data_IF_622850349971
#
_entry.id   IF_622850349971
#
_cell.length_a   1.000
_cell.length_b   1.000
_cell.length_c   1.000
_cell.angle_alpha   90.00
_cell.angle_beta   90.00
_cell.angle_gamma   90.00
#
_symmetry.space_group_name_H-M   'P 1'
#
loop_
_entity.id
_entity.type
_entity.pdbx_description
1 polymer ?
#
# COMPACT_ATOMS: atom_id res chain seq x y z
N UNK A 1 -52.30 -19.90 5.64
CA UNK A 1 -52.50 -18.38 5.37
C UNK A 1 -51.07 -18.27 6.00
N UNK A 2 -50.69 -18.97 7.32
CA UNK A 2 -48.86 -18.60 7.78
C UNK A 2 -47.85 -19.60 6.68
N UNK A 3 -48.14 -20.26 6.20
CA UNK A 3 -47.20 -21.01 4.45
C UNK A 3 -46.75 -20.33 3.92
N UNK A 4 -47.60 -19.36 3.23
CA UNK A 4 -47.55 -18.33 1.85
C UNK A 4 -46.70 -17.57 2.57
N UNK A 5 -46.88 -16.69 3.74
CA UNK A 5 -45.76 -15.56 3.65
C UNK A 5 -44.40 -16.11 4.73
N UNK A 6 -44.20 -17.06 4.73
CA UNK A 6 -42.62 -18.11 4.81
C UNK A 6 -42.42 -18.33 3.40
N UNK A 7 -43.03 -18.76 2.83
CA UNK A 7 -42.20 -18.76 1.46
C UNK A 7 -42.08 -18.10 0.33
N UNK A 8 -42.78 -16.58 0.53
CA UNK A 8 -42.08 -15.28 0.32
C UNK A 8 -41.17 -14.70 0.50
N UNK A 9 -41.00 -14.58 2.06
CA UNK A 9 -39.77 -14.23 2.82
C UNK A 9 -38.01 -15.19 2.48
N UNK A 10 -38.64 -16.53 2.57
CA UNK A 10 -37.42 -17.16 1.72
C UNK A 10 -36.60 -16.95 0.37
N UNK A 11 -37.81 -16.52 -0.43
CA UNK A 11 -37.65 -16.46 -2.37
C UNK A 11 -37.01 -14.98 -2.54
N UNK A 12 -37.51 -14.31 -0.90
CA UNK A 12 -37.05 -12.80 -1.35
C UNK A 12 -35.34 -12.47 -0.52
N UNK A 13 -35.04 -13.69 0.31
CA UNK A 13 -33.80 -13.89 1.11
C UNK A 13 -32.57 -14.72 -0.22
N UNK A 14 -33.60 -15.90 -1.01
CA UNK A 14 -32.80 -16.00 -2.22
C UNK A 14 -32.47 -15.03 -3.63
N UNK A 15 -33.52 -14.30 -3.50
CA UNK A 15 -33.01 -12.93 -4.43
C UNK A 15 -31.78 -12.28 -4.50
N UNK A 16 -31.19 -11.82 -3.00
CA UNK A 16 -30.94 -11.48 -2.73
C UNK A 16 -29.13 -11.93 -2.33
N UNK A 17 -28.76 -13.14 -2.92
CA UNK A 17 -27.56 -13.84 -2.46
C UNK A 17 -26.35 -13.42 -3.64
N UNK A 18 -26.38 -12.67 -4.41
CA UNK A 18 -25.68 -12.16 -4.80
C UNK A 18 -24.47 -11.18 -4.17
N UNK A 19 -23.39 -11.92 -4.73
CA UNK A 19 -22.07 -11.40 -3.68
C UNK A 19 -21.66 -9.84 -4.50
N UNK A 20 -21.05 -9.32 -3.63
CA UNK A 20 -21.07 -7.82 -4.11
C UNK A 20 -19.66 -7.65 -4.78
N UNK A 21 -19.64 -7.56 -6.03
CA UNK A 21 -18.38 -7.08 -6.76
C UNK A 21 -18.54 -5.50 -7.20
N UNK A 22 -17.18 -5.04 -6.71
CA UNK A 22 -17.01 -3.77 -6.69
C UNK A 22 -16.53 -2.70 -8.07
N UNK A 23 -17.09 -2.19 -8.54
CA UNK A 23 -16.82 -1.77 -9.70
C UNK A 23 -15.55 -0.57 -9.75
N UNK A 24 -15.12 -0.49 -10.78
CA UNK A 24 -14.06 0.29 -11.14
C UNK A 24 -14.01 2.21 -10.95
N UNK A 25 -15.85 2.42 -11.30
CA UNK A 25 -15.77 3.47 -11.70
C UNK A 25 -16.80 3.99 -9.89
N UNK A 26 -17.16 3.12 -9.52
CA UNK A 26 -17.81 2.81 -8.18
C UNK A 26 -17.02 2.94 -7.04
N UNK A 27 -15.57 3.16 -7.09
CA UNK A 27 -14.30 3.25 -6.17
C UNK A 27 -14.42 4.61 -5.42
N UNK A 28 -14.78 4.59 -3.96
CA UNK A 28 -14.23 5.72 -3.42
C UNK A 28 -12.65 5.57 -2.88
N UNK A 29 -12.10 6.78 -3.04
CA UNK A 29 -10.32 6.55 -3.27
C UNK A 29 -10.15 7.60 -1.68
N UNK A 30 -9.58 7.53 -0.39
CA UNK A 30 -9.40 8.34 0.23
C UNK A 30 -7.79 8.60 0.29
N UNK A 31 -6.87 9.69 0.85
CA UNK A 31 -5.83 10.32 1.16
C UNK A 31 -5.27 9.53 2.63
N UNK A 32 -3.99 9.38 2.66
CA UNK A 32 -3.97 9.13 3.88
C UNK A 32 -2.40 9.30 4.07
N UNK A 33 -2.08 9.97 5.08
CA UNK A 33 -0.67 10.78 5.42
C UNK A 33 -0.36 9.50 6.84
N UNK A 34 1.04 9.30 6.59
CA UNK A 34 1.52 7.94 7.15
C UNK A 34 3.13 8.53 7.73
N UNK A 35 3.38 8.94 9.15
CA UNK A 35 4.86 9.27 9.42
C UNK A 35 5.39 8.10 9.83
N UNK A 36 6.65 8.14 9.18
CA UNK A 36 7.53 6.72 9.00
C UNK A 36 8.84 6.67 10.27
N UNK A 37 8.70 7.99 11.45
CA UNK A 37 9.63 8.69 12.11
C UNK A 37 9.53 7.34 13.22
N UNK A 38 10.78 6.43 13.22
CA UNK A 38 10.89 5.54 14.45
C UNK A 38 10.48 4.28 14.38
N UNK A 39 9.61 4.23 13.09
CA UNK A 39 8.71 2.96 12.58
C UNK A 39 9.81 2.10 11.95
N UNK A 40 9.58 0.47 12.14
CA UNK A 40 10.91 -0.10 11.70
C UNK A 40 9.89 -0.87 10.03
N UNK A 41 11.01 -0.48 8.99
CA UNK A 41 10.52 -0.41 7.47
C UNK A 41 9.41 -1.53 6.85
N UNK A 42 9.60 -2.92 7.72
CA UNK A 42 9.06 -3.95 7.13
C UNK A 42 7.01 -3.48 7.55
N UNK A 43 7.23 -3.39 9.16
CA UNK A 43 5.89 -3.32 9.53
C UNK A 43 5.16 -1.88 8.75
N UNK A 44 6.06 -0.85 8.31
CA UNK A 44 5.27 0.58 7.91
C UNK A 44 4.74 0.14 6.61
N UNK A 45 5.77 -0.78 5.96
CA UNK A 45 5.44 -0.91 4.71
C UNK A 45 4.15 -2.31 4.60
N UNK A 46 4.26 -3.35 5.57
CA UNK A 46 3.05 -3.64 5.33
C UNK A 46 1.46 -3.27 5.49
N UNK A 47 1.51 -2.58 6.10
CA UNK A 47 0.49 -1.02 6.67
C UNK A 47 0.45 -0.26 5.52
N UNK A 48 1.26 0.09 4.84
CA UNK A 48 1.36 1.26 3.22
C UNK A 48 0.66 0.02 2.20
N UNK A 49 1.05 -1.11 2.35
CA UNK A 49 0.61 -2.07 1.07
C UNK A 49 -1.38 -3.06 1.37
N UNK A 50 -1.17 -2.49 2.74
CA UNK A 50 -2.72 -2.89 2.92
C UNK A 50 -3.65 -2.18 2.47
N UNK A 51 -3.74 -0.96 2.86
CA UNK A 51 -4.16 0.31 2.76
C UNK A 51 -4.08 0.66 1.02
N UNK A 52 -2.96 0.62 0.33
CA UNK A 52 -3.16 0.66 -0.93
C UNK A 52 -3.48 -0.61 -2.33
N UNK A 53 -3.34 -1.47 -1.50
CA UNK A 53 -3.95 -2.49 -1.92
C UNK A 53 -6.12 -2.73 -1.88
N UNK A 54 -6.55 -2.07 -0.93
CA UNK A 54 -7.91 -1.45 -0.24
C UNK A 54 -8.23 -2.87 0.85
N UNK A 55 -7.09 -3.70 1.15
CA UNK A 55 -8.23 -5.02 1.97
C UNK A 55 -8.31 -4.53 3.30
N UNK A 56 -8.68 -3.06 3.38
CA UNK A 56 -8.92 -2.39 5.06
C UNK A 56 -10.69 -1.93 4.82
N UNK A 57 -10.93 -1.91 3.96
CA UNK A 57 -12.48 -1.93 2.74
C UNK A 57 -13.62 -3.20 2.99
N UNK A 58 -14.53 -3.27 2.97
CA UNK A 58 -15.41 -4.45 3.45
C UNK A 58 -15.64 -4.56 1.80
N UNK A 59 -15.31 -3.74 1.01
CA UNK A 59 -16.06 -3.48 -0.43
C UNK A 59 -14.97 -3.97 -1.16
N UNK A 60 -13.64 -5.02 -0.34
CA UNK A 60 -12.53 -5.31 -1.20
C UNK A 60 -12.72 -6.46 -2.20
N UNK A 61 -12.56 -6.31 -3.42
CA UNK A 61 -12.46 -7.09 -4.46
C UNK A 61 -10.83 -7.41 -5.29
N UNK A 62 -10.55 -8.40 -5.44
CA UNK A 62 -9.45 -8.46 -5.65
C UNK A 62 -8.82 -8.17 -7.31
N UNK A 63 -9.80 -8.32 -7.79
CA UNK A 63 -9.42 -7.90 -9.68
C UNK A 63 -9.67 -6.37 -9.86
N UNK A 64 -10.37 -5.71 -8.65
CA UNK A 64 -10.12 -4.35 -9.00
C UNK A 64 -9.45 -3.43 -8.01
N UNK A 65 -9.07 -2.40 -8.22
CA UNK A 65 -8.19 -1.51 -7.84
C UNK A 65 -8.94 -0.43 -6.34
N UNK A 66 -8.89 -1.29 -5.39
CA UNK A 66 -10.31 -0.82 -4.31
C UNK A 66 -9.26 0.26 -3.36
N UNK A 67 -8.18 0.09 -3.38
CA UNK A 67 -7.00 1.02 -2.67
C UNK A 67 -6.91 2.40 -2.74
N UNK A 68 -6.43 3.18 -1.50
CA UNK A 68 -6.34 4.30 -1.90
C UNK A 68 -4.94 5.05 -2.04
N UNK A 69 -4.74 5.95 -1.73
CA UNK A 69 -3.78 7.22 -1.40
C UNK A 69 -3.05 6.90 -0.28
N UNK A 70 -1.79 6.85 -0.04
CA UNK A 70 -1.22 6.90 1.01
C UNK A 70 0.45 7.84 0.33
N UNK A 71 0.47 8.65 1.35
CA UNK A 71 1.99 9.58 1.82
C UNK A 71 2.78 9.64 2.87
N UNK A 72 4.04 9.08 2.71
CA UNK A 72 5.35 8.59 3.84
C UNK A 72 5.97 9.66 3.71
N UNK A 73 5.67 10.35 4.94
CA UNK A 73 6.34 11.43 5.21
C UNK A 73 7.81 10.84 6.22
N UNK A 74 8.95 11.46 5.98
CA UNK A 74 9.86 11.35 7.68
C UNK A 74 10.71 10.15 6.91
N UNK A 75 10.89 9.71 6.05
CA UNK A 75 11.11 8.30 4.99
C UNK A 75 12.84 8.40 5.60
N UNK A 76 13.51 9.48 5.74
CA UNK A 76 15.14 9.70 6.30
C UNK A 76 14.82 8.81 7.58
N UNK A 77 13.92 8.96 8.39
CA UNK A 77 13.58 8.19 9.89
C UNK A 77 13.14 7.11 10.18
N UNK A 78 13.09 5.84 8.93
CA UNK A 78 12.78 4.98 9.05
C UNK A 78 13.97 4.25 9.74
N UNK A 79 13.30 3.23 10.71
CA UNK A 79 14.11 2.40 11.67
C UNK A 79 14.67 0.89 11.38
N UNK A 80 15.62 0.79 10.56
CA UNK A 80 16.14 -1.04 10.17
C UNK A 80 16.55 -1.96 11.65
N UNK A 81 15.99 -2.93 11.85
CA UNK A 81 16.38 -3.62 13.29
C UNK A 81 17.55 -4.54 12.87
N UNK A 82 18.27 -4.98 13.87
CA UNK A 82 19.59 -5.71 13.62
C UNK A 82 20.71 -5.26 12.71
N UNK A 83 21.64 -5.94 12.25
CA UNK A 83 22.32 -5.62 11.25
C UNK A 83 22.26 -5.20 9.96
N UNK A 84 20.78 -4.68 9.49
CA UNK A 84 20.42 -5.02 8.44
C UNK A 84 20.74 -3.80 7.93
N UNK A 85 21.71 -3.03 8.35
CA UNK A 85 22.25 -1.63 7.73
C UNK A 85 23.47 -2.08 7.23
N UNK A 86 24.40 -2.83 7.15
CA UNK A 86 25.70 -2.99 7.28
C UNK A 86 25.46 -4.78 5.96
N UNK A 87 24.43 -5.62 6.53
CA UNK A 87 24.70 -6.78 5.87
C UNK A 87 22.99 -6.43 4.58
N UNK A 88 22.66 -5.77 4.35
CA UNK A 88 21.43 -6.11 3.75
C UNK A 88 22.09 -5.22 2.86
N UNK A 89 21.85 -5.91 1.36
CA UNK A 89 22.81 -5.19 0.21
C UNK A 89 20.96 -4.89 -1.17
N UNK A 90 21.08 -3.99 -1.67
CA UNK A 90 20.27 -3.61 -2.57
C UNK A 90 21.17 -3.57 -3.72
N UNK A 91 20.43 -4.49 -4.94
CA UNK A 91 20.76 -4.53 -6.48
C UNK A 91 20.33 -3.95 -7.41
N UNK A 92 20.80 -3.11 -8.00
CA UNK A 92 20.49 -2.63 -9.59
C UNK A 92 21.25 -2.73 -10.61
N UNK A 93 20.54 -3.74 -11.96
CA UNK A 93 21.23 -4.10 -13.10
C UNK A 93 20.76 -2.58 -13.75
N UNK A 94 22.20 -2.19 -15.03
CA UNK A 94 21.26 -1.56 -15.87
C UNK A 94 21.21 -2.07 -17.50
N UNK A 95 20.97 -3.35 -17.66
CA UNK A 95 20.83 -4.21 -17.99
C UNK A 95 22.19 -4.44 -19.28
N UNK A 96 23.56 -3.80 -19.31
CA UNK A 96 24.33 -3.99 -20.03
C UNK A 96 25.57 -4.52 -18.97
N UNK A 97 26.66 -4.89 -19.78
CA UNK A 97 27.37 -6.04 -19.53
C UNK A 97 28.21 -5.25 -18.28
N UNK A 98 28.78 -5.92 -16.90
CA UNK A 98 29.47 -5.35 -15.92
C UNK A 98 28.23 -3.99 -15.16
N UNK A 99 27.00 -4.15 -15.79
CA UNK A 99 26.23 -2.76 -14.77
C UNK A 99 25.80 -3.10 -13.97
N UNK A 100 26.25 -4.53 -13.11
CA UNK A 100 25.62 -4.05 -11.60
C UNK A 100 26.01 -3.18 -10.92
N UNK A 101 24.92 -2.64 -9.97
CA UNK A 101 25.20 -1.62 -9.31
C UNK A 101 24.81 -2.40 -7.34
N UNK A 102 25.84 -2.46 -6.43
CA UNK A 102 25.37 -3.07 -5.56
C UNK A 102 25.54 -1.43 -4.28
N UNK A 103 24.27 -1.82 -3.16
CA UNK A 103 24.71 -0.35 -2.01
C UNK A 103 23.93 -1.14 -1.36
N UNK A 104 24.82 -0.97 0.03
CA UNK A 104 24.79 -1.07 1.42
C UNK A 104 22.73 -0.25 1.58
N UNK A 105 22.11 -1.50 2.74
CA UNK A 105 20.91 -0.74 3.24
C UNK A 105 21.07 1.12 4.12
N UNK A 106 22.58 0.86 4.88
CA UNK A 106 22.74 2.05 5.24
C UNK A 106 23.02 3.62 4.24
N UNK A 107 23.84 3.38 2.97
CA UNK A 107 23.79 4.18 1.78
C UNK A 107 22.55 4.41 0.93
N UNK A 108 21.43 3.47 1.23
CA UNK A 108 20.70 3.52 0.55
C UNK A 108 20.03 4.57 1.71
N UNK A 109 19.34 4.59 2.46
CA UNK A 109 18.61 5.31 3.98
C UNK A 109 19.50 6.50 3.80
N UNK A 110 20.57 6.82 3.94
CA UNK A 110 21.56 8.13 3.52
C UNK A 110 21.40 9.17 2.16
N UNK A 111 21.39 8.43 1.24
CA UNK A 111 21.29 8.74 -0.20
C UNK A 111 19.94 8.71 -0.67
N UNK A 112 19.16 7.74 -0.68
CA UNK A 112 17.89 7.42 -1.39
C UNK A 112 16.88 6.48 -0.38
N UNK A 113 16.34 7.74 0.49
CA UNK A 113 15.22 7.15 1.72
C UNK A 113 13.94 6.39 1.27
N UNK A 114 13.52 7.75 0.26
CA UNK A 114 12.41 7.31 -0.19
C UNK A 114 11.98 5.91 -1.56
N UNK A 115 12.88 5.81 -1.90
CA UNK A 115 13.46 4.31 -2.87
C UNK A 115 13.60 3.16 -2.26
N UNK A 116 14.00 3.50 -0.83
CA UNK A 116 14.34 2.25 -0.03
C UNK A 116 12.95 1.52 0.63
N UNK A 117 11.91 2.86 0.99
CA UNK A 117 10.60 2.48 1.32
C UNK A 117 9.89 2.08 0.19
N UNK A 118 9.73 3.00 -1.55
CA UNK A 118 8.96 2.07 -2.36
C UNK A 118 9.31 0.75 -2.67
N UNK A 119 10.90 0.15 -2.18
CA UNK A 119 11.58 -0.95 -2.82
C UNK A 119 10.28 -1.98 -1.80
N UNK A 120 10.46 -1.92 -0.62
CA UNK A 120 9.77 -2.56 0.17
C UNK A 120 8.47 -2.64 0.11
N UNK A 121 7.73 -1.91 0.21
CA UNK A 121 6.03 -1.72 -0.15
C UNK A 121 6.08 -2.35 -1.92
N UNK A 122 6.61 -2.30 -2.60
CA UNK A 122 6.51 -3.31 -4.00
C UNK A 122 6.97 -4.40 -3.89
N UNK A 123 7.43 -4.75 -3.46
CA UNK A 123 7.73 -6.06 -2.89
C UNK A 123 6.79 -7.11 -1.96
N UNK A 124 5.58 -6.12 -1.57
CA UNK A 124 4.75 -6.57 -0.89
C UNK A 124 3.30 -6.40 -1.92
N UNK A 125 2.93 -5.59 -2.99
CA UNK A 125 1.67 -5.37 -3.74
C UNK A 125 1.91 -6.71 -4.71
N UNK A 126 0.93 -6.82 -5.17
CA UNK A 126 0.94 -7.92 -6.54
C UNK A 126 1.75 -7.98 -7.33
N UNK A 127 2.31 -8.66 -8.30
CA UNK A 127 3.12 -8.57 -9.63
C UNK A 127 2.15 -8.90 -10.74
N UNK A 128 1.91 -7.57 -11.32
CA UNK A 128 1.35 -7.36 -12.56
C UNK A 128 0.99 -6.12 -12.89
N UNK A 129 0.12 -5.83 -14.08
CA UNK A 129 -0.46 -4.41 -14.41
C UNK A 129 -1.02 -3.85 -12.72
N UNK A 130 -2.09 -4.91 -12.51
CA UNK A 130 -3.14 -4.29 -11.13
C UNK A 130 -1.89 -3.45 -10.05
N UNK A 131 -0.75 -4.07 -9.49
CA UNK A 131 0.27 -4.07 -8.73
C UNK A 131 0.51 -2.55 -9.26
N UNK A 132 0.95 -2.81 -10.08
CA UNK A 132 1.85 -1.03 -10.57
C UNK A 132 0.74 -0.11 -11.00
N UNK A 133 -0.80 -0.13 -11.34
CA UNK A 133 -1.09 0.59 -10.43
C UNK A 133 -1.66 1.24 -9.01
N UNK A 134 -1.55 -0.03 -8.60
CA UNK A 134 -2.18 0.27 -6.99
C UNK A 134 -0.37 0.91 -6.27
N UNK A 135 0.66 0.98 -7.11
CA UNK A 135 2.19 1.26 -6.99
C UNK A 135 1.91 2.90 -6.93
N UNK A 136 1.18 3.25 -8.47
CA UNK A 136 1.16 4.93 -8.42
C UNK A 136 0.51 5.43 -7.30
N UNK A 137 -0.02 4.82 -6.41
CA UNK A 137 -0.79 6.01 -5.57
C UNK A 137 -0.44 6.36 -4.26
N UNK A 138 1.26 5.65 -4.53
CA UNK A 138 2.50 5.90 -3.12
C UNK A 138 2.87 6.87 -3.17
N UNK A 139 3.26 7.75 -2.51
CA UNK A 139 4.12 9.07 -2.37
C UNK A 139 4.76 8.95 -1.21
N UNK A 140 5.98 8.64 -1.35
CA UNK A 140 7.33 8.84 -0.53
C UNK A 140 7.84 10.06 -0.51
N UNK A 141 8.24 10.98 0.62
CA UNK A 141 8.91 11.74 1.06
C UNK A 141 10.13 11.68 2.06
N UNK A 142 11.12 12.09 1.66
CA UNK A 142 12.00 12.00 2.68
C UNK A 142 11.94 12.55 3.86
N UNK A 143 11.23 13.64 4.23
CA UNK A 143 11.48 15.23 5.10
C UNK A 143 9.44 14.94 5.42
N UNK A 144 9.37 15.61 6.49
CA UNK A 144 7.99 16.55 7.06
C UNK A 144 6.75 16.42 5.83
N UNK A 145 7.63 17.52 4.94
CA UNK A 145 6.84 18.14 3.59
C UNK A 145 6.45 17.01 2.64
N UNK A 146 5.19 17.66 2.57
CA UNK A 146 4.57 16.79 1.03
C UNK A 146 3.84 17.90 0.19
N UNK A 147 3.63 17.47 -0.67
CA UNK A 147 2.63 18.50 -1.92
C UNK A 147 0.90 18.46 -2.26
N UNK A 148 1.00 17.59 -1.50
CA UNK A 148 -0.75 17.10 -1.42
C UNK A 148 -1.19 17.69 -0.46
N UNK A 149 -1.05 18.64 0.15
CA UNK A 149 -2.23 19.57 1.13
C UNK A 149 -3.81 19.23 0.61
N UNK A 150 -3.61 19.72 -0.81
CA UNK A 150 -4.73 20.21 -0.98
C UNK A 150 -6.17 19.38 -1.19
N UNK A 151 -5.35 17.74 -0.91
CA UNK A 151 -6.21 16.33 -0.91
C UNK A 151 -6.42 16.39 0.62
N UNK A 152 -6.43 17.05 1.62
CA UNK A 152 -6.77 17.02 2.93
C UNK A 152 -6.24 15.66 3.88
N UNK A 153 -4.84 14.92 3.36
CA UNK A 153 -4.97 13.82 3.95
C UNK A 153 -5.09 13.57 5.19
N UNK A 154 -5.93 12.39 5.82
CA UNK A 154 -6.41 11.69 6.93
C UNK A 154 -4.97 11.21 7.29
N UNK A 155 -4.86 11.73 8.90
CA UNK A 155 -3.17 11.05 9.46
C UNK A 155 -3.69 9.21 10.13
N UNK A 156 -2.77 8.37 9.42
CA UNK A 156 -2.98 7.05 9.60
C UNK A 156 -1.81 6.46 10.73
N UNK A 157 -2.21 6.27 11.91
CA UNK A 157 -0.85 5.87 12.99
C UNK A 157 -0.64 3.79 12.56
N UNK A 158 0.72 4.13 12.53
CA UNK A 158 1.06 2.20 12.18
C UNK A 158 1.42 2.07 13.95
N UNK A 159 0.20 1.10 14.00
CA UNK A 159 0.51 0.25 15.89
C UNK A 159 1.46 -0.88 15.32
#
# INVERSE_FOLDING_TARGET
MWEVEITSSIIEREKNMNTFMQKKETVDRKWYVIDAEGQTLGRLATKVATVLKGKHKPTYTPHVDCGDYVIVINASKVVLTGNKLNDKMYYNHSRYAGGLRERTAGEMLEKYPEEMVERAVKGMLPKGPLGRQMFRKLHVYKDANHEQMAQKPIELKVK
#
